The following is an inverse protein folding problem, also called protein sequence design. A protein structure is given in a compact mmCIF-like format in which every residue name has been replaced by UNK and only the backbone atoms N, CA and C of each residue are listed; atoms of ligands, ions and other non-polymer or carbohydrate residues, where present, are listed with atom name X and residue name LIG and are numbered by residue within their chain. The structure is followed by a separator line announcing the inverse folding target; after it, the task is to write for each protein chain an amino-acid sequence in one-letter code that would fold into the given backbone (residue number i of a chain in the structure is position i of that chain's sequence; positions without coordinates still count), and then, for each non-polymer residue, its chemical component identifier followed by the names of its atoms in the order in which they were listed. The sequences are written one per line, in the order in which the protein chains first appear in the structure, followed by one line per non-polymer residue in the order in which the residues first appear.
data_IF_778940205678
#
_entry.id   IF_778940205678
#
_cell.length_a   1.000
_cell.length_b   1.000
_cell.length_c   1.000
_cell.angle_alpha   90.00
_cell.angle_beta   90.00
_cell.angle_gamma   90.00
#
_symmetry.space_group_name_H-M   'P 1'
#
loop_
_entity.id
_entity.type
_entity.pdbx_description
1 polymer ?
#
# COMPACT_ATOMS: atom_id res chain seq x y z
N UNK A 1 -5.68 -3.72 7.04
CA UNK A 1 -5.98 -5.63 6.84
C UNK A 1 -5.11 -5.97 8.55
N UNK A 2 -5.18 -6.47 8.78
CA UNK A 2 -5.49 -7.39 10.40
C UNK A 2 -4.46 -8.47 9.96
N UNK A 3 -3.33 -9.13 10.59
CA UNK A 3 -2.88 -10.06 10.90
C UNK A 3 -2.29 -10.53 11.69
N UNK A 4 -1.82 -11.50 12.26
CA UNK A 4 -0.83 -12.10 13.22
C UNK A 4 0.48 -11.99 13.11
N UNK A 5 0.66 -11.90 11.35
CA UNK A 5 2.14 -11.85 10.97
C UNK A 5 2.94 -10.67 11.40
N UNK A 6 4.19 -10.84 11.11
CA UNK A 6 4.56 -9.34 11.50
C UNK A 6 5.07 -8.19 10.15
N UNK A 7 4.19 -7.15 10.23
CA UNK A 7 4.33 -6.16 9.27
C UNK A 7 5.56 -5.71 8.85
N UNK A 8 6.39 -5.97 7.40
CA UNK A 8 7.29 -4.98 7.16
C UNK A 8 7.31 -3.72 6.38
N UNK A 9 7.85 -2.54 6.40
CA UNK A 9 8.19 -1.42 5.77
C UNK A 9 8.54 -1.88 4.85
N UNK A 10 8.47 -1.77 3.36
CA UNK A 10 9.10 -1.89 2.06
C UNK A 10 9.86 -0.48 1.41
N UNK A 11 8.67 0.55 1.88
CA UNK A 11 9.23 2.09 1.50
C UNK A 11 8.57 2.73 2.37
N UNK A 12 9.62 3.76 2.15
CA UNK A 12 9.00 5.19 3.10
C UNK A 12 9.25 6.03 1.80
N UNK A 13 8.45 7.36 2.11
CA UNK A 13 8.84 8.63 1.48
C UNK A 13 8.05 9.65 1.43
N UNK A 14 8.19 10.99 1.32
CA UNK A 14 7.38 11.79 1.11
C UNK A 14 7.18 12.78 -0.14
N UNK A 15 5.39 13.56 -0.30
CA UNK A 15 4.96 14.02 -1.40
C UNK A 15 4.01 14.81 -1.32
N UNK A 16 3.45 15.98 -1.79
CA UNK A 16 2.59 16.25 -1.78
C UNK A 16 1.13 15.77 -2.33
N UNK A 17 0.27 16.11 -1.28
CA UNK A 17 -1.22 15.37 -2.01
C UNK A 17 -2.03 16.01 -1.41
N UNK A 18 -2.96 16.65 -2.54
CA UNK A 18 -3.82 18.08 -2.70
C UNK A 18 -3.59 19.04 -1.70
N UNK A 19 -2.20 19.62 -2.21
CA UNK A 19 -1.68 20.39 -1.74
C UNK A 19 -1.11 20.34 -0.01
N UNK A 20 -1.21 19.21 0.50
CA UNK A 20 -1.01 18.44 1.65
C UNK A 20 0.66 18.04 1.90
N UNK A 21 1.17 18.24 2.31
CA UNK A 21 2.41 16.86 2.47
C UNK A 21 2.14 16.16 3.49
N UNK A 22 2.57 15.09 2.57
CA UNK A 22 2.03 13.98 3.21
C UNK A 22 3.82 12.58 3.02
N UNK A 23 3.64 11.73 4.39
CA UNK A 23 4.49 10.62 4.15
C UNK A 23 3.35 9.48 3.52
N UNK A 24 4.15 8.98 2.87
CA UNK A 24 3.83 7.56 2.51
C UNK A 24 4.29 6.34 2.61
N UNK A 25 3.96 5.22 3.06
CA UNK A 25 4.54 4.14 3.48
C UNK A 25 3.93 3.11 2.90
N UNK A 26 4.26 1.87 2.26
CA UNK A 26 4.26 0.84 1.50
C UNK A 26 4.43 -0.60 2.52
N UNK A 27 3.43 -1.22 3.08
CA UNK A 27 3.43 -2.57 4.03
C UNK A 27 3.29 -3.20 3.37
N UNK A 28 3.94 -4.70 3.64
CA UNK A 28 3.90 -5.61 3.19
C UNK A 28 3.39 -6.89 4.41
N UNK A 29 2.76 -8.16 4.53
CA UNK A 29 2.53 -9.00 5.53
C UNK A 29 2.46 -9.86 4.83
N UNK A 30 3.66 -11.27 5.06
CA UNK A 30 3.40 -12.71 5.25
C UNK A 30 2.38 -13.42 5.77
N UNK A 31 1.34 -13.60 4.87
CA UNK A 31 0.42 -13.99 4.93
C UNK A 31 0.10 -15.45 4.55
N UNK A 32 0.84 -16.31 3.47
CA UNK A 32 0.97 -17.41 3.00
C UNK A 32 -0.47 -18.24 3.13
N UNK A 33 -1.55 -17.50 2.69
CA UNK A 33 -2.95 -18.02 2.48
C UNK A 33 -3.09 -18.58 1.36
N UNK A 34 -3.97 -19.67 1.17
CA UNK A 34 -3.87 -20.54 0.30
C UNK A 34 -5.58 -21.26 0.30
N UNK A 35 -5.81 -21.26 -1.26
CA UNK A 35 -7.40 -21.35 -1.25
C UNK A 35 -7.66 -21.72 -2.84
N UNK A 36 -8.13 -23.24 -3.12
CA UNK A 36 -8.63 -23.23 -4.57
C UNK A 36 -7.29 -23.39 -5.17
N UNK A 37 -6.27 -23.81 -5.45
CA UNK A 37 -5.07 -24.00 -6.06
C UNK A 37 -4.29 -22.48 -6.20
N UNK A 38 -4.73 -21.42 -5.49
CA UNK A 38 -4.10 -20.25 -5.45
C UNK A 38 -3.32 -19.57 -4.61
N UNK A 39 -2.06 -19.03 -4.22
CA UNK A 39 -1.73 -19.03 -3.29
C UNK A 39 -1.53 -17.55 -3.59
N UNK A 40 -1.37 -16.96 -1.87
CA UNK A 40 -1.33 -15.70 -1.78
C UNK A 40 -0.16 -15.12 -0.41
N UNK A 41 1.18 -15.33 -0.88
CA UNK A 41 2.44 -15.39 0.12
C UNK A 41 1.99 -13.77 0.31
N UNK A 42 1.83 -12.83 0.03
CA UNK A 42 1.75 -11.24 0.64
C UNK A 42 0.95 -10.85 0.57
N UNK A 43 0.81 -10.12 1.20
CA UNK A 43 -0.54 -8.72 1.44
C UNK A 43 0.13 -7.21 1.38
N UNK A 44 -0.04 -6.45 0.70
CA UNK A 44 1.03 -4.90 0.14
C UNK A 44 -0.60 -4.23 0.76
N UNK A 45 -0.60 -2.82 1.70
CA UNK A 45 -0.93 -1.91 1.95
C UNK A 45 -0.71 -0.36 1.79
N UNK A 46 -0.55 0.45 1.12
CA UNK A 46 0.12 1.50 0.45
C UNK A 46 -0.90 2.75 1.65
N UNK A 47 -0.16 3.45 2.87
CA UNK A 47 -0.85 4.44 3.77
C UNK A 47 -0.17 5.33 3.42
N UNK A 48 -0.79 7.12 3.58
CA UNK A 48 -0.31 8.14 4.01
C UNK A 48 -0.86 8.52 4.79
N UNK A 49 0.13 9.66 5.55
CA UNK A 49 -0.40 10.83 6.63
C UNK A 49 0.09 11.53 6.34
N UNK A 50 -0.82 12.97 6.34
CA UNK A 50 -0.98 14.38 6.23
C UNK A 50 -0.61 14.46 7.38
N UNK A 51 0.43 15.95 7.37
CA UNK A 51 0.90 16.86 8.49
C UNK A 51 0.09 17.68 8.23
N UNK A 52 -0.98 17.89 9.62
CA UNK A 52 -1.45 18.87 10.19
C UNK A 52 -0.96 19.51 11.49
N UNK A 53 -0.77 20.92 11.39
CA UNK A 53 -0.33 21.47 12.37
C UNK A 53 -0.56 21.74 13.52
N UNK A 54 -1.57 21.49 13.68
CA UNK A 54 -2.34 21.21 15.34
C UNK A 54 -2.09 19.71 15.83
N UNK A 55 -2.28 18.54 14.66
CA UNK A 55 -2.49 17.30 15.52
C UNK A 55 -1.46 16.48 14.61
N UNK A 56 -0.02 17.01 14.42
CA UNK A 56 0.67 16.15 13.65
C UNK A 56 0.42 15.62 12.76
N UNK A 57 1.07 14.03 11.89
CA UNK A 57 0.25 13.51 10.98
C UNK A 57 -0.78 12.72 11.07
N UNK A 58 -2.02 12.46 10.35
CA UNK A 58 -3.38 12.16 10.77
C UNK A 58 -3.17 11.19 9.36
N UNK A 59 -4.21 10.41 9.18
CA UNK A 59 -4.45 9.61 8.05
C UNK A 59 -4.86 9.91 7.42
N UNK A 60 -4.70 9.95 6.04
CA UNK A 60 -4.59 10.70 4.78
C UNK A 60 -5.27 8.94 4.12
N UNK A 61 -5.05 8.45 3.23
CA UNK A 61 -5.39 7.25 2.25
C UNK A 61 -4.78 5.73 3.64
N UNK A 62 -6.02 5.00 2.76
CA UNK A 62 -5.73 3.75 3.35
C UNK A 62 -6.12 2.72 2.23
N UNK A 63 -5.70 1.63 2.63
CA UNK A 63 -6.63 0.42 1.77
C UNK A 63 -8.09 0.59 2.03
N UNK A 64 -8.33 0.72 3.09
CA UNK A 64 -9.75 0.72 3.42
C UNK A 64 -10.68 1.81 2.65
N UNK A 65 -10.35 2.75 2.28
CA UNK A 65 -10.79 3.51 1.87
C UNK A 65 -10.73 3.75 0.12
N UNK A 66 -9.84 3.24 -0.09
CA UNK A 66 -9.14 2.91 -1.52
C UNK A 66 -8.78 1.52 -1.94
N UNK A 67 -10.03 0.65 -2.53
CA UNK A 67 -9.43 -0.80 -3.00
C UNK A 67 -8.15 -0.85 -3.53
N UNK A 68 -7.53 0.04 -4.38
CA UNK A 68 -6.50 0.03 -5.80
C UNK A 68 -4.86 0.22 -4.56
N UNK A 69 -5.06 0.64 -3.19
CA UNK A 69 -4.34 1.04 -2.61
C UNK A 69 -3.92 -1.02 -1.81
N UNK A 70 -4.39 -1.49 -1.99
CA UNK A 70 -4.31 -2.59 -1.31
C UNK A 70 -4.18 -3.65 -2.12
N UNK A 71 -3.67 -5.03 -1.69
CA UNK A 71 -3.79 -6.09 -2.62
C UNK A 71 -2.78 -7.10 -1.99
N UNK A 72 -3.25 -8.58 -2.78
CA UNK A 72 -2.23 -9.57 -2.45
C UNK A 72 -1.53 -9.67 -3.69
N UNK A 73 -0.10 -10.40 -3.51
CA UNK A 73 0.68 -10.91 -4.52
C UNK A 73 -0.10 -12.39 -4.94
N UNK A 74 -0.68 -12.77 -5.87
CA UNK A 74 -0.94 -13.75 -6.34
C UNK A 74 -0.16 -14.69 -6.82
N UNK A 75 -0.19 -16.16 -6.96
CA UNK A 75 0.79 -17.05 -7.43
C UNK A 75 -0.23 -18.10 -7.63
N UNK A 76 -0.10 -18.47 -8.93
CA UNK A 76 -0.91 -19.67 -9.70
C UNK A 76 -1.00 -20.21 -10.87
N UNK A 77 -0.59 -21.55 -11.35
CA UNK A 77 -0.35 -22.49 -12.00
C UNK A 77 1.06 -21.69 -12.65
N UNK A 78 2.09 -21.79 -11.58
CA UNK A 78 3.45 -21.13 -11.90
C UNK A 78 3.45 -19.74 -12.64
N UNK A 79 2.75 -19.06 -12.29
CA UNK A 79 2.12 -17.30 -13.00
C UNK A 79 2.10 -16.69 -11.41
N UNK A 80 3.33 -15.24 -11.39
CA UNK A 80 2.73 -14.79 -10.42
C UNK A 80 2.40 -13.32 -10.74
N UNK A 81 1.35 -12.37 -9.79
CA UNK A 81 0.86 -11.33 -10.29
C UNK A 81 0.93 -11.06 -9.38
N UNK A 82 2.03 -9.86 -9.26
CA UNK A 82 2.34 -9.11 -7.87
C UNK A 82 1.32 -7.63 -7.79
N UNK A 83 1.43 -7.07 -6.59
CA UNK A 83 0.48 -6.05 -6.28
C UNK A 83 1.22 -4.78 -7.10
N UNK A 84 0.21 -4.17 -7.92
CA UNK A 84 1.04 -3.31 -8.74
C UNK A 84 1.26 -1.97 -8.24
N UNK A 85 1.16 -1.60 -6.98
CA UNK A 85 2.14 -0.93 -6.92
C UNK A 85 2.96 -1.11 -5.35
N UNK A 86 3.90 -2.13 -5.74
CA UNK A 86 5.20 -2.79 -5.24
C UNK A 86 5.80 -1.49 -5.03
N UNK A 87 6.35 -0.51 -5.56
CA UNK A 87 7.23 0.11 -5.24
C UNK A 87 7.56 1.52 -5.17
N UNK A 88 7.95 2.73 -5.17
CA UNK A 88 7.93 4.10 -5.15
C UNK A 88 7.64 4.77 -6.37
N UNK A 89 8.35 4.32 -6.80
CA UNK A 89 7.61 5.26 -8.66
C UNK A 89 6.60 5.24 -9.06
N UNK A 90 5.95 3.33 -8.62
CA UNK A 90 4.62 3.23 -9.22
C UNK A 90 3.82 3.77 -8.14
N UNK A 91 3.96 4.12 -6.81
CA UNK A 91 3.17 4.71 -5.82
C UNK A 91 3.07 6.02 -6.64
N UNK A 92 4.10 6.65 -6.19
CA UNK A 92 4.37 8.24 -6.78
C UNK A 92 3.31 8.33 -8.09
N UNK A 93 3.77 7.78 -9.11
CA UNK A 93 2.64 7.60 -10.71
C UNK A 93 0.68 7.99 -10.12
N UNK A 94 0.83 6.36 -9.85
CA UNK A 94 -0.72 6.31 -9.21
C UNK A 94 -1.86 7.51 -8.38
N UNK A 95 -0.47 8.38 -7.14
CA UNK A 95 -1.11 9.11 -6.66
C UNK A 95 -1.47 10.41 -7.39
N UNK A 96 -0.23 10.66 -8.02
CA UNK A 96 -0.18 11.70 -9.09
C UNK A 96 -1.37 12.19 -9.93
N UNK A 97 -1.75 10.81 -10.61
CA UNK A 97 -2.63 10.83 -11.39
C UNK A 97 -4.45 10.77 -10.68
N UNK A 98 -4.08 9.84 -9.88
CA UNK A 98 -5.34 9.78 -9.38
C UNK A 98 -5.98 11.40 -8.40
N UNK A 99 -5.26 11.39 -7.47
CA UNK A 99 -5.51 12.65 -6.11
C UNK A 99 -4.53 13.98 -6.78
N UNK A 100 -3.69 13.68 -7.90
CA UNK A 100 -2.92 15.09 -8.48
C UNK A 100 -1.99 15.46 -7.25
N UNK A 101 -1.05 16.93 -7.54
CA UNK A 101 -0.49 16.81 -6.95
C UNK A 101 0.35 19.03 -7.32
#
# INVERSE_FOLDING_TARGET
YYSDAPVELMTIFFMQINGYRNVVVLLRWHVNYEGNGVEYPYYYEVKSYKHDEGRGYIKNLDGEKDPQLSGYQIKSNGNIQNFPLDNAEKIKKFLRVKYGV
#
